data_IF_591122485924
#
_entry.id   IF_591122485924
#
_cell.length_a   1.000
_cell.length_b   1.000
_cell.length_c   1.000
_cell.angle_alpha   90.00
_cell.angle_beta   90.00
_cell.angle_gamma   90.00
#
_symmetry.space_group_name_H-M   'P 1'
#
loop_
_entity.id
_entity.type
_entity.pdbx_description
1 polymer ?
#
# COMPACT_ATOMS: atom_id res chain seq x y z
N UNK A 1 14.98 -38.56 75.53
CA UNK A 1 13.50 -37.86 75.60
C UNK A 1 13.23 -36.52 74.24
N UNK A 2 12.34 -36.95 73.60
CA UNK A 2 12.37 -35.80 72.38
C UNK A 2 12.29 -34.32 72.39
N UNK A 3 12.94 -33.72 71.71
CA UNK A 3 12.49 -32.47 70.74
C UNK A 3 12.62 -32.64 69.53
N UNK A 4 11.75 -32.41 68.52
CA UNK A 4 11.68 -32.46 67.16
C UNK A 4 11.46 -30.92 67.05
N UNK A 5 12.64 -30.43 66.00
CA UNK A 5 12.80 -29.09 65.69
C UNK A 5 12.14 -29.45 64.20
N UNK A 6 10.67 -28.52 64.17
CA UNK A 6 9.84 -28.71 62.79
C UNK A 6 10.20 -27.69 61.89
N UNK A 7 11.20 -27.58 61.20
CA UNK A 7 11.53 -26.22 60.40
C UNK A 7 10.50 -26.37 58.82
N UNK A 8 9.32 -25.65 58.84
CA UNK A 8 8.60 -25.58 57.26
C UNK A 8 8.89 -25.34 56.40
N UNK A 9 9.44 -26.29 55.78
CA UNK A 9 10.09 -25.96 54.22
C UNK A 9 8.46 -25.68 53.26
N UNK A 10 8.50 -24.47 53.16
CA UNK A 10 7.62 -23.88 52.08
C UNK A 10 8.38 -24.57 50.47
N UNK A 11 7.35 -25.24 50.05
CA UNK A 11 7.81 -25.93 48.87
C UNK A 11 7.13 -25.23 47.74
N UNK A 12 7.52 -24.00 46.78
CA UNK A 12 7.28 -23.19 45.76
C UNK A 12 7.43 -23.90 44.75
N UNK A 13 6.21 -24.39 44.03
CA UNK A 13 6.38 -25.33 42.70
C UNK A 13 6.80 -24.55 41.59
N UNK A 14 8.30 -24.40 41.42
CA UNK A 14 8.45 -24.15 39.98
C UNK A 14 7.47 -24.82 38.68
N UNK A 15 6.64 -24.24 38.41
CA UNK A 15 5.71 -24.10 36.57
C UNK A 15 7.09 -23.42 35.78
N UNK A 16 7.44 -24.38 35.52
CA UNK A 16 8.40 -24.47 34.25
C UNK A 16 7.68 -23.96 33.03
N UNK A 17 7.00 -23.19 32.58
CA UNK A 17 6.32 -23.06 31.68
C UNK A 17 7.76 -22.14 30.44
N UNK A 18 8.02 -22.58 29.84
CA UNK A 18 8.89 -22.14 28.75
C UNK A 18 8.00 -21.12 28.30
N UNK A 19 7.30 -20.28 28.54
CA UNK A 19 6.53 -19.16 27.80
C UNK A 19 8.03 -18.41 26.67
N UNK A 20 7.96 -19.11 25.60
CA UNK A 20 8.58 -18.12 24.28
C UNK A 20 7.55 -16.95 24.75
N UNK A 21 7.74 -15.68 24.92
CA UNK A 21 7.41 -15.04 24.11
C UNK A 21 7.66 -14.45 23.16
N UNK A 22 6.71 -15.09 22.22
CA UNK A 22 6.72 -13.99 21.20
C UNK A 22 6.31 -12.36 21.10
N UNK A 23 7.48 -11.58 21.65
CA UNK A 23 7.09 -10.32 21.26
C UNK A 23 6.30 -9.74 20.82
N UNK A 24 4.68 -9.72 20.70
CA UNK A 24 3.79 -9.28 19.61
C UNK A 24 4.42 -7.63 19.68
N UNK A 25 5.65 -7.69 18.85
CA UNK A 25 5.72 -6.40 18.53
C UNK A 25 4.65 -5.64 17.83
N UNK A 26 3.86 -4.24 18.03
CA UNK A 26 3.02 -3.69 17.34
C UNK A 26 3.39 -3.33 15.87
N UNK A 27 2.64 -3.65 14.91
CA UNK A 27 3.00 -3.13 13.71
C UNK A 27 3.39 -1.58 13.20
N UNK A 28 4.19 -1.42 12.59
CA UNK A 28 4.69 -0.32 12.39
C UNK A 28 3.90 -0.19 11.14
N UNK A 29 3.08 1.74 11.37
CA UNK A 29 2.78 1.81 10.00
C UNK A 29 3.90 2.48 8.53
N UNK A 30 4.55 2.95 9.33
CA UNK A 30 5.67 3.21 8.23
C UNK A 30 4.88 4.87 7.70
N UNK A 31 6.18 4.97 6.48
CA UNK A 31 5.50 5.74 5.28
C UNK A 31 5.33 5.06 3.84
N UNK A 32 5.13 5.33 2.62
CA UNK A 32 5.02 5.29 1.52
C UNK A 32 6.18 4.64 1.33
N UNK A 33 5.94 3.36 0.83
CA UNK A 33 6.90 2.67 0.16
C UNK A 33 8.24 2.13 1.50
N UNK A 34 7.52 2.10 2.22
CA UNK A 34 8.51 1.84 3.44
C UNK A 34 8.72 0.08 3.57
N UNK A 35 7.78 -1.09 2.90
CA UNK A 35 7.76 -2.40 2.40
C UNK A 35 7.84 -2.49 1.07
N UNK A 36 8.68 -1.67 0.20
CA UNK A 36 9.11 -1.49 -1.41
C UNK A 36 9.62 -2.76 -1.34
N UNK A 37 11.04 -3.14 -0.36
CA UNK A 37 11.47 -4.25 -0.80
C UNK A 37 11.19 -5.32 -0.03
N UNK A 38 10.27 -5.56 0.50
CA UNK A 38 9.25 -6.47 1.21
C UNK A 38 8.46 -7.13 0.03
N UNK A 39 8.26 -6.28 -1.04
CA UNK A 39 7.75 -6.55 -2.23
C UNK A 39 8.35 -6.80 -3.15
N UNK A 40 9.56 -6.51 -3.36
CA UNK A 40 10.52 -6.56 -4.54
C UNK A 40 11.21 -7.84 -4.48
N UNK A 41 11.69 -8.09 -3.38
CA UNK A 41 12.21 -9.52 -3.13
C UNK A 41 11.81 -11.12 -1.72
N UNK A 42 12.00 -11.92 -2.02
CA UNK A 42 11.24 -13.31 -1.64
C UNK A 42 11.67 -13.85 -0.37
N UNK A 43 12.47 -12.89 0.18
CA UNK A 43 13.64 -13.86 1.03
C UNK A 43 12.98 -14.16 1.87
N UNK A 44 11.48 -13.06 2.82
CA UNK A 44 11.02 -13.21 4.00
C UNK A 44 9.64 -13.80 3.42
N UNK A 45 8.97 -12.60 2.69
CA UNK A 45 7.40 -12.69 1.88
C UNK A 45 7.60 -13.60 0.66
N UNK A 46 7.32 -14.99 0.09
CA UNK A 46 7.18 -15.43 -0.61
C UNK A 46 5.79 -15.11 -1.71
N UNK A 47 4.61 -14.74 -0.74
CA UNK A 47 3.50 -14.87 -1.21
C UNK A 47 2.88 -12.98 -1.07
N UNK A 48 2.69 -12.93 -1.67
CA UNK A 48 1.45 -11.64 -1.61
C UNK A 48 -0.28 -11.30 -1.42
N UNK A 49 -0.81 -10.72 -0.41
CA UNK A 49 -2.38 -10.53 -1.05
C UNK A 49 -2.89 -8.87 -1.34
N UNK A 50 -3.56 -8.39 -1.92
CA UNK A 50 -4.07 -7.53 -2.40
C UNK A 50 -5.35 -7.05 -1.77
N UNK A 51 -5.39 -6.68 -0.78
CA UNK A 51 -6.59 -6.22 -0.05
C UNK A 51 -8.10 -5.25 -0.48
N UNK A 52 -8.61 -5.60 -1.34
CA UNK A 52 -9.84 -4.55 -2.03
C UNK A 52 -10.72 -4.69 -1.07
N UNK A 53 -10.48 -3.22 0.29
CA UNK A 53 -12.09 -3.34 1.15
C UNK A 53 -12.55 -2.26 0.27
N UNK A 54 -13.90 -2.55 0.46
CA UNK A 54 -15.25 -1.27 -0.56
C UNK A 54 -16.17 -1.23 0.04
N UNK A 55 -16.62 -0.15 -0.33
CA UNK A 55 -18.33 -0.16 0.12
C UNK A 55 -19.36 -0.80 -0.30
N UNK A 56 -20.27 -1.14 -0.47
CA UNK A 56 -21.60 -1.76 -0.91
C UNK A 56 -21.84 -0.48 -2.42
N UNK A 57 -21.81 -0.47 -3.83
CA UNK A 57 -21.81 -0.01 -4.47
C UNK A 57 -20.38 0.56 -5.05
N UNK A 58 -19.48 0.26 -4.37
CA UNK A 58 -17.91 0.79 -4.71
C UNK A 58 -17.14 -0.50 -5.29
N UNK A 59 -17.74 -1.63 -5.83
CA UNK A 59 -16.60 -2.52 -6.42
C UNK A 59 -15.75 -1.88 -6.90
N UNK A 60 -14.31 -2.11 -6.99
CA UNK A 60 -13.17 -1.96 -7.95
C UNK A 60 -13.04 -2.58 -9.02
N UNK A 61 -12.75 -1.86 -10.21
CA UNK A 61 -12.09 -2.06 -11.81
C UNK A 61 -11.29 -2.53 -11.65
N UNK A 62 -10.25 -2.14 -10.71
CA UNK A 62 -8.65 -2.71 -11.18
C UNK A 62 -8.20 -3.58 -10.82
N UNK A 63 -8.93 -4.34 -9.80
CA UNK A 63 -8.28 -5.75 -9.33
C UNK A 63 -6.98 -6.39 -10.05
N UNK A 64 -8.02 -6.70 -10.98
CA UNK A 64 -6.81 -7.61 -11.58
C UNK A 64 -5.55 -6.85 -12.89
N UNK A 65 -5.71 -5.70 -12.86
CA UNK A 65 -4.65 -4.86 -13.43
C UNK A 65 -3.91 -4.49 -12.90
N UNK A 66 -3.95 -4.01 -11.34
CA UNK A 66 -3.04 -4.01 -10.95
C UNK A 66 -2.17 -5.49 -10.09
N UNK A 67 -3.16 -6.08 -10.46
CA UNK A 67 -2.19 -7.57 -9.96
C UNK A 67 -1.15 -8.28 -10.90
N UNK A 68 -1.72 -7.70 -12.02
CA UNK A 68 -0.60 -8.05 -13.05
C UNK A 68 0.24 -6.85 -13.16
N UNK A 69 0.12 -5.78 -12.47
CA UNK A 69 1.41 -4.92 -11.99
C UNK A 69 2.37 -5.18 -11.34
N UNK A 70 1.39 -5.47 -10.29
CA UNK A 70 2.50 -6.03 -9.06
C UNK A 70 2.98 -7.93 -9.57
N UNK A 71 2.54 -8.43 -10.59
CA UNK A 71 3.10 -9.38 -11.10
C UNK A 71 4.98 -8.96 -11.81
N UNK A 72 4.43 -8.27 -12.35
CA UNK A 72 5.37 -7.67 -13.20
C UNK A 72 6.93 -7.31 -12.51
N UNK A 73 6.77 -6.63 -11.42
CA UNK A 73 7.71 -6.00 -10.78
C UNK A 73 8.23 -6.36 -9.45
N UNK A 74 7.37 -7.10 -8.81
CA UNK A 74 7.04 -8.31 -7.38
C UNK A 74 8.00 -9.70 -7.28
N UNK A 75 9.03 -9.64 -6.80
CA UNK A 75 9.35 -11.20 -6.69
C UNK A 75 8.46 -11.91 -5.33
N UNK A 76 7.49 -12.81 -6.40
CA UNK A 76 6.90 -13.21 -4.96
C UNK A 76 6.45 -14.81 -5.46
N UNK A 77 7.51 -16.27 -5.21
CA UNK A 77 7.32 -17.37 -5.73
C UNK A 77 6.18 -18.10 -5.27
N UNK A 78 5.69 -17.39 -4.53
CA UNK A 78 4.10 -18.10 -3.77
C UNK A 78 3.14 -17.72 -4.61
N UNK A 79 3.29 -16.25 -5.27
CA UNK A 79 2.30 -15.65 -6.40
C UNK A 79 1.57 -14.58 -5.02
N UNK A 80 1.16 -14.22 -6.12
CA UNK A 80 0.08 -12.71 -5.68
C UNK A 80 -1.38 -13.54 -5.63
N UNK A 81 -1.86 -12.54 -4.48
CA UNK A 81 -3.66 -13.19 -4.49
C UNK A 81 -4.69 -12.14 -4.35
N UNK A 82 -5.86 -11.76 -5.04
CA UNK A 82 -6.66 -11.26 -4.93
C UNK A 82 -7.58 -11.46 -3.63
N UNK A 83 -7.82 -10.56 -2.40
CA UNK A 83 -9.21 -10.79 -1.42
C UNK A 83 -9.75 -9.49 -1.39
N UNK A 84 -10.70 -9.63 -2.35
CA UNK A 84 -11.72 -8.58 -2.36
C UNK A 84 -13.06 -8.23 -0.64
N UNK A 85 -13.57 -7.68 -0.45
CA UNK A 85 -14.22 -8.01 0.83
C UNK A 85 -15.42 -6.41 1.04
N UNK A 86 -16.19 -6.19 0.63
CA UNK A 86 -17.54 -5.26 0.92
C UNK A 86 -17.58 -5.07 2.94
N UNK A 87 -17.09 -4.11 2.78
CA UNK A 87 -17.22 -3.67 3.86
C UNK A 87 -17.75 -2.42 4.72
N UNK A 88 -18.41 -2.08 5.53
CA UNK A 88 -18.96 -0.63 6.35
C UNK A 88 -17.93 -0.16 6.99
N UNK A 89 -17.36 0.88 6.72
CA UNK A 89 -16.25 1.48 7.35
C UNK A 89 -16.80 2.43 8.52
N UNK A 90 -18.00 3.28 8.17
CA UNK A 90 -19.09 3.95 9.51
C UNK A 90 -18.34 5.49 9.72
N UNK A 91 -17.60 5.78 8.20
CA UNK A 91 -16.55 6.86 8.50
C UNK A 91 -18.46 8.18 7.51
N UNK A 92 -17.34 9.38 8.23
CA UNK A 92 -18.53 10.24 7.14
C UNK A 92 -18.12 10.63 5.36
N UNK A 93 -18.59 10.91 4.67
CA UNK A 93 -18.24 11.31 3.17
C UNK A 93 -17.18 11.75 3.63
N UNK A 94 -16.37 12.22 4.25
CA UNK A 94 -14.46 13.07 3.79
C UNK A 94 -13.85 12.08 4.70
N UNK A 95 -13.20 12.18 4.12
CA UNK A 95 -12.16 10.99 4.30
C UNK A 95 -10.84 11.98 4.99
N UNK A 96 -9.82 11.37 5.78
CA UNK A 96 -8.58 11.96 6.16
C UNK A 96 -7.62 10.93 5.70
N UNK A 97 -6.19 11.47 5.78
CA UNK A 97 -5.43 10.21 5.75
C UNK A 97 -5.17 9.10 6.96
N UNK A 98 -5.60 10.02 8.18
CA UNK A 98 -5.92 9.13 9.61
C UNK A 98 -7.23 8.07 9.36
N UNK A 99 -8.15 8.85 9.02
CA UNK A 99 -9.54 7.88 9.10
C UNK A 99 -9.29 6.78 7.75
N UNK A 100 -8.19 6.99 6.59
CA UNK A 100 -7.60 5.70 5.98
C UNK A 100 -7.16 4.73 6.59
N UNK A 101 -6.22 5.46 7.58
CA UNK A 101 -5.28 4.42 7.87
C UNK A 101 -6.21 3.27 9.25
N UNK A 102 -6.39 4.73 10.07
CA UNK A 102 -7.69 3.21 11.00
C UNK A 102 -8.93 2.53 10.53
N UNK A 103 -9.26 2.97 9.89
CA UNK A 103 -10.18 1.95 9.19
C UNK A 103 -9.32 0.95 8.39
N UNK A 104 -8.33 0.96 7.69
CA UNK A 104 -7.25 -0.09 7.46
C UNK A 104 -6.98 -0.67 8.93
N UNK A 105 -6.47 -0.53 9.66
CA UNK A 105 -6.37 -1.44 11.46
C UNK A 105 -7.73 -1.61 11.50
N UNK A 106 -8.69 -1.27 11.46
CA UNK A 106 -10.01 -1.73 11.90
C UNK A 106 -10.33 -3.09 11.15
N UNK A 107 -10.40 -2.78 10.03
CA UNK A 107 -10.91 -4.01 8.97
C UNK A 107 -9.70 -4.98 8.37
N UNK A 108 -8.36 -4.61 8.40
CA UNK A 108 -7.66 -5.61 7.84
C UNK A 108 -7.05 -6.23 9.14
N UNK A 109 -5.36 -7.20 8.74
CA UNK A 109 -4.52 -8.10 9.32
C UNK A 109 -3.51 -7.70 9.56
N UNK A 110 -2.36 -7.57 9.85
CA UNK A 110 -1.09 -6.92 9.82
C UNK A 110 -0.38 -7.00 8.43
N UNK A 111 0.12 -5.97 7.99
CA UNK A 111 0.66 -5.81 6.65
C UNK A 111 1.91 -6.83 6.22
N UNK A 112 2.38 -7.40 7.49
CA UNK A 112 3.97 -8.49 7.47
C UNK A 112 2.90 -9.47 7.79
N UNK A 113 2.66 -10.64 7.59
CA UNK A 113 2.03 -11.65 7.96
C UNK A 113 3.43 -13.02 7.88
N UNK A 114 3.64 -14.10 8.52
CA UNK A 114 4.66 -14.55 8.38
C UNK A 114 5.38 -15.06 7.40
N UNK A 115 4.54 -14.96 6.23
CA UNK A 115 5.35 -15.28 4.56
C UNK A 115 4.52 -14.82 3.41
N UNK A 116 3.60 -14.19 4.24
CA UNK A 116 2.76 -13.22 3.17
C UNK A 116 2.78 -11.68 3.63
N UNK A 117 3.04 -11.06 2.64
CA UNK A 117 2.93 -9.57 2.46
C UNK A 117 1.06 -9.00 1.91
N UNK A 118 0.62 -7.94 3.00
CA UNK A 118 -0.78 -7.64 3.27
C UNK A 118 -0.61 -6.31 2.31
N UNK A 119 -1.35 -5.95 0.87
CA UNK A 119 -1.51 -4.32 1.32
C UNK A 119 -2.61 -3.95 0.77
N UNK A 120 -3.25 -3.16 0.96
CA UNK A 120 -4.93 -2.53 1.70
C UNK A 120 -5.30 -1.54 0.49
N UNK A 121 -6.16 -1.71 -0.41
CA UNK A 121 -6.45 -0.79 -0.89
C UNK A 121 -8.09 -0.09 -0.72
N UNK A 122 -8.29 0.37 0.24
CA UNK A 122 -9.67 0.87 0.16
C UNK A 122 -10.29 1.72 -0.57
N UNK A 123 -12.07 1.42 -1.08
CA UNK A 123 -12.47 2.25 -1.87
C UNK A 123 -13.73 2.63 -1.09
N UNK A 124 -13.69 3.51 -0.72
CA UNK A 124 -14.90 4.27 0.88
C UNK A 124 -15.53 4.87 -0.15
N UNK A 125 -16.54 4.84 0.33
CA UNK A 125 -17.68 6.47 0.32
C UNK A 125 -17.42 7.63 0.32
N UNK A 126 -17.60 8.50 -0.50
CA UNK A 126 -17.43 10.13 -0.14
C UNK A 126 -15.71 10.46 -0.46
N UNK A 127 -15.66 11.37 -0.67
CA UNK A 127 -14.06 12.29 -0.96
C UNK A 127 -12.73 12.01 -0.03
N UNK A 128 -11.75 12.54 -0.79
CA UNK A 128 -10.52 12.49 0.87
C UNK A 128 -11.24 14.46 0.94
N UNK A 129 -10.75 14.78 1.96
CA UNK A 129 -10.95 16.14 2.31
C UNK A 129 -10.06 17.13 1.57
N UNK A 130 -9.48 17.02 0.51
CA UNK A 130 -9.03 17.79 -0.55
C UNK A 130 -9.52 17.20 -1.57
N UNK A 131 -10.80 17.72 -2.26
CA UNK A 131 -11.26 17.29 -3.75
C UNK A 131 -10.81 17.50 -4.49
N UNK A 132 -9.55 18.08 -4.63
CA UNK A 132 -8.43 17.73 -5.90
C UNK A 132 -7.86 16.22 -5.89
N UNK A 133 -8.16 15.39 -4.89
CA UNK A 133 -7.57 14.45 -5.06
C UNK A 133 -8.22 12.87 -5.06
N UNK A 134 -7.47 12.21 -6.37
CA UNK A 134 -8.31 10.82 -6.56
C UNK A 134 -7.84 9.76 -6.05
N UNK A 135 -6.89 9.38 -5.35
CA UNK A 135 -5.99 8.35 -4.31
C UNK A 135 -5.24 8.76 -3.70
N UNK A 136 -4.71 8.01 -2.18
CA UNK A 136 -3.67 8.28 -1.79
C UNK A 136 -3.26 7.25 -1.09
N UNK A 137 -1.70 7.46 -0.98
CA UNK A 137 -0.82 6.36 0.23
C UNK A 137 -0.77 6.74 1.11
N UNK A 138 -1.45 6.18 2.16
CA UNK A 138 -1.17 6.87 3.75
C UNK A 138 -0.03 6.30 4.76
N UNK A 139 0.91 4.78 4.40
CA UNK A 139 1.57 4.29 4.71
C UNK A 139 2.45 3.22 4.22
N UNK A 140 3.21 2.42 4.54
CA UNK A 140 3.57 1.38 4.18
C UNK A 140 2.95 0.85 3.01
N UNK A 141 1.59 0.33 3.41
CA UNK A 141 0.72 -0.83 3.19
C UNK A 141 -0.22 -0.50 2.57
N UNK A 142 -1.15 1.07 2.98
CA UNK A 142 -2.34 1.04 2.78
C UNK A 142 -2.63 2.49 1.89
N UNK A 143 -3.39 1.90 1.13
CA UNK A 143 -3.68 3.24 -0.06
C UNK A 143 -5.43 3.53 0.16
N UNK A 144 -6.15 4.49 -0.47
CA UNK A 144 -6.99 4.78 -0.58
C UNK A 144 -7.66 5.24 -1.98
N UNK A 145 -8.79 5.06 -2.64
CA UNK A 145 -9.51 5.46 -3.87
C UNK A 145 -10.65 5.99 -4.09
N UNK A 146 -11.14 7.31 -4.00
CA UNK A 146 -11.80 7.69 -4.30
C UNK A 146 -13.09 7.77 -5.75
N UNK A 147 -13.86 6.86 -5.59
CA UNK A 147 -14.68 7.01 -6.56
C UNK A 147 -15.41 7.89 -6.96
N UNK A 148 -16.25 8.48 -6.29
CA UNK A 148 -16.63 9.77 -6.10
C UNK A 148 -16.20 11.01 -6.85
N UNK A 149 -14.81 10.83 -6.60
CA UNK A 149 -13.72 12.14 -6.81
C UNK A 149 -13.54 11.97 -8.58
N UNK A 150 -13.05 10.83 -8.77
CA UNK A 150 -13.28 9.97 -9.76
C UNK A 150 -14.57 10.14 -11.02
N UNK A 151 -15.54 9.89 -10.69
CA UNK A 151 -16.92 10.12 -11.33
C UNK A 151 -17.29 11.71 -11.85
N UNK A 152 -16.29 12.43 -11.31
CA UNK A 152 -16.65 13.86 -10.88
C UNK A 152 -16.15 14.40 -11.79
N UNK A 153 -14.87 13.58 -12.28
CA UNK A 153 -13.74 14.14 -13.18
C UNK A 153 -14.21 13.79 -14.40
N UNK A 154 -14.91 12.58 -14.82
CA UNK A 154 -15.69 12.67 -16.18
C UNK A 154 -16.59 13.50 -16.34
N UNK A 155 -16.34 14.57 -17.52
CA UNK A 155 -16.97 14.82 -18.00
C UNK A 155 -17.30 15.78 -18.98
N UNK A 156 -16.94 15.14 -20.35
CA UNK A 156 -17.07 15.65 -21.93
C UNK A 156 -16.59 14.70 -22.76
N UNK A 157 -17.11 14.61 -23.80
CA UNK A 157 -17.00 13.87 -25.04
C UNK A 157 -15.40 13.98 -25.28
N UNK A 158 -14.40 12.70 -25.20
CA UNK A 158 -13.17 12.31 -25.53
C UNK A 158 -12.21 12.50 -24.48
N UNK A 159 -12.88 12.35 -22.99
CA UNK A 159 -12.05 12.19 -21.78
C UNK A 159 -11.73 10.80 -21.62
N UNK A 160 -10.90 10.41 -20.61
CA UNK A 160 -11.03 9.07 -20.87
C UNK A 160 -12.15 8.90 -19.46
N UNK A 161 -12.76 7.49 -19.19
CA UNK A 161 -13.98 6.81 -18.73
C UNK A 161 -13.50 6.90 -16.66
N UNK A 162 -14.17 6.73 -16.39
CA UNK A 162 -14.19 7.06 -14.59
C UNK A 162 -13.36 5.31 -14.52
N UNK A 163 -13.48 4.34 -15.56
CA UNK A 163 -12.96 2.74 -15.27
C UNK A 163 -11.80 3.40 -15.60
N UNK A 164 -11.40 3.62 -16.71
CA UNK A 164 -9.65 3.95 -17.08
C UNK A 164 -8.83 5.22 -16.36
N UNK A 165 -9.93 6.19 -15.47
CA UNK A 165 -9.11 6.59 -14.26
C UNK A 165 -8.67 6.17 -13.01
N UNK A 166 -9.60 5.42 -12.94
CA UNK A 166 -9.74 4.17 -11.38
C UNK A 166 -8.67 3.48 -11.14
N UNK A 167 -8.45 2.41 -12.70
CA UNK A 167 -7.16 1.70 -13.22
C UNK A 167 -5.77 2.63 -12.58
N UNK A 168 -5.65 3.71 -13.37
CA UNK A 168 -4.85 4.88 -13.55
C UNK A 168 -4.50 5.18 -12.18
N UNK A 169 -5.27 5.47 -11.72
CA UNK A 169 -4.90 6.04 -9.91
C UNK A 169 -4.70 4.73 -9.32
N UNK A 170 -5.36 3.48 -9.34
CA UNK A 170 -5.16 2.50 -8.31
C UNK A 170 -3.17 1.58 -8.59
N UNK A 171 -2.91 2.10 -9.76
CA UNK A 171 -2.07 1.23 -10.18
C UNK A 171 -0.88 2.26 -9.58
N UNK A 172 -0.88 4.08 -9.67
CA UNK A 172 -0.27 5.22 -9.10
C UNK A 172 0.03 4.80 -7.81
N UNK A 173 -1.16 4.60 -6.96
CA UNK A 173 -0.89 4.36 -5.57
C UNK A 173 0.10 3.63 -5.30
N UNK A 174 -0.15 2.22 -5.71
CA UNK A 174 0.56 1.41 -5.81
C UNK A 174 2.08 1.44 -6.32
N UNK A 175 2.13 2.52 -6.97
CA UNK A 175 3.69 2.80 -7.47
C UNK A 175 4.70 3.72 -5.90
N UNK A 176 3.44 4.55 -5.46
CA UNK A 176 3.54 4.89 -4.07
C UNK A 176 4.02 4.08 -3.19
N UNK A 177 3.53 2.63 -2.90
CA UNK A 177 3.54 1.59 -1.87
C UNK A 177 5.21 1.07 -2.45
N UNK A 178 5.39 0.96 -3.57
CA UNK A 178 6.37 0.37 -4.18
C UNK A 178 7.76 1.99 -4.36
N UNK A 179 7.49 2.62 -3.29
CA UNK A 179 8.40 3.90 -3.27
C UNK A 179 9.21 4.35 -4.49
N UNK A 180 7.57 4.51 -5.30
CA UNK A 180 8.07 5.69 -6.60
C UNK A 180 7.59 7.14 -6.15
N UNK A 181 7.73 7.87 -6.91
CA UNK A 181 9.61 8.15 -7.47
C UNK A 181 10.01 8.84 -6.41
N UNK A 182 11.13 8.18 -6.24
CA UNK A 182 12.09 8.61 -4.66
C UNK A 182 11.84 9.00 -3.43
N UNK A 183 10.51 8.07 -3.16
CA UNK A 183 10.08 8.51 -1.73
C UNK A 183 11.24 7.92 -1.06
N UNK A 184 11.68 6.71 -1.25
CA UNK A 184 12.89 6.03 -0.40
C UNK A 184 13.77 5.32 -0.78
N UNK A 185 14.62 6.32 -1.81
CA UNK A 185 15.89 5.50 -2.41
C UNK A 185 15.93 7.41 -3.10
N UNK A 186 16.67 7.42 -3.76
CA UNK A 186 17.41 8.51 -5.00
C UNK A 186 17.57 8.01 -5.91
N UNK A 187 16.90 8.32 -7.23
CA UNK A 187 17.12 7.28 -8.53
C UNK A 187 17.96 8.05 -9.31
N UNK A 188 18.99 7.47 -10.19
CA UNK A 188 20.10 8.33 -11.02
C UNK A 188 19.82 8.52 -11.98
N UNK A 189 18.19 8.83 -12.19
CA UNK A 189 17.06 8.91 -13.54
C UNK A 189 16.34 10.20 -13.03
N UNK A 190 17.05 11.50 -14.36
CA UNK A 190 15.97 12.68 -14.01
C UNK A 190 14.63 12.86 -13.96
N UNK A 191 13.92 12.09 -13.63
CA UNK A 191 12.52 12.22 -14.09
C UNK A 191 11.47 12.33 -12.65
N UNK A 192 12.08 12.71 -11.46
CA UNK A 192 10.86 13.46 -10.71
C UNK A 192 10.67 14.57 -11.08
N UNK A 193 9.32 15.39 -10.82
CA UNK A 193 8.67 16.34 -11.46
C UNK A 193 9.45 17.42 -10.33
N UNK A 194 10.08 18.06 -10.50
CA UNK A 194 10.47 19.25 -9.41
C UNK A 194 9.41 20.35 -8.30
N UNK A 195 8.20 20.33 -9.46
CA UNK A 195 7.03 20.63 -8.85
C UNK A 195 6.53 20.14 -8.14
N UNK A 196 6.10 19.09 -7.93
CA UNK A 196 5.42 17.71 -7.41
C UNK A 196 6.46 16.50 -7.20
N UNK A 197 6.96 16.85 -5.57
CA UNK A 197 7.72 15.40 -5.19
C UNK A 197 6.89 14.24 -5.21
N UNK A 198 7.64 12.69 -5.03
CA UNK A 198 7.14 11.98 -5.03
C UNK A 198 6.94 11.36 -7.13
N UNK A 199 6.58 12.32 -7.11
CA UNK A 199 6.13 12.08 -8.81
C UNK A 199 6.56 12.34 -10.12
N UNK A 200 6.34 11.57 -11.40
CA UNK A 200 7.29 11.67 -12.62
C UNK A 200 6.50 12.74 -13.17
N UNK A 201 7.69 13.28 -13.81
CA UNK A 201 7.72 14.58 -14.48
C UNK A 201 7.33 13.82 -16.31
N UNK A 202 7.14 13.09 -16.03
CA UNK A 202 6.88 12.07 -17.74
C UNK A 202 5.28 12.12 -17.98
N UNK A 203 4.80 12.32 -18.98
CA UNK A 203 3.50 11.92 -19.02
C UNK A 203 3.00 10.81 -19.89
N UNK A 204 3.79 10.16 -20.12
CA UNK A 204 3.88 9.02 -20.48
C UNK A 204 3.88 7.77 -19.37
N UNK A 205 4.32 8.34 -18.32
CA UNK A 205 4.35 7.14 -17.04
C UNK A 205 3.11 7.50 -16.05
N UNK A 206 2.73 6.11 -15.36
CA UNK A 206 1.86 6.25 -14.68
C UNK A 206 1.97 6.68 -13.52
N UNK A 207 2.99 7.37 -13.02
CA UNK A 207 3.91 8.07 -11.86
C UNK A 207 3.81 9.19 -11.78
N UNK A 208 2.94 10.07 -13.44
CA UNK A 208 2.53 11.33 -13.75
C UNK A 208 1.90 11.95 -12.54
N UNK A 209 2.55 12.93 -11.55
CA UNK A 209 1.63 13.93 -11.14
C UNK A 209 0.31 14.21 -10.32
N UNK A 210 -0.65 14.14 -12.57
CA UNK A 210 -1.63 14.39 -12.74
C UNK A 210 -2.61 13.39 -12.49
N UNK A 211 -2.88 11.88 -12.12
CA UNK A 211 -2.97 10.85 -12.33
C UNK A 211 -3.69 10.83 -11.69
N UNK A 212 -3.26 11.06 -9.93
CA UNK A 212 -3.79 11.25 -9.09
C UNK A 212 -4.83 12.38 -8.71
N UNK A 213 -4.45 13.55 -9.70
CA UNK A 213 -5.85 14.49 -9.04
C UNK A 213 -6.94 14.48 -10.49
N UNK A 214 -7.85 15.64 -9.96
CA UNK A 214 -9.35 16.14 -10.23
C UNK A 214 -8.63 16.30 -12.03
N UNK A 215 -7.25 17.30 -12.22
CA UNK A 215 -6.98 17.45 -13.42
C UNK A 215 -6.90 16.84 -14.79
N UNK A 216 -6.61 15.18 -14.11
CA UNK A 216 -6.46 14.35 -15.31
C UNK A 216 -7.24 14.18 -16.57
N UNK A 217 -8.72 14.70 -16.19
CA UNK A 217 -9.21 14.77 -17.64
C UNK A 217 -9.05 16.00 -18.32
N UNK A 218 -8.15 16.77 -17.72
CA UNK A 218 -7.78 18.29 -18.90
C UNK A 218 -6.75 17.73 -19.13
N UNK A 219 -5.91 16.73 -19.21
CA UNK A 219 -4.55 16.26 -19.34
C UNK A 219 -4.67 15.53 -20.38
N UNK A 220 -5.00 14.51 -20.12
CA UNK A 220 -5.24 13.25 -20.97
C UNK A 220 -6.56 13.53 -21.96
N UNK A 221 -6.41 13.34 -23.14
CA UNK A 221 -7.35 13.26 -24.23
C UNK A 221 -7.55 11.99 -24.90
N UNK A 222 -7.57 10.75 -23.98
CA UNK A 222 -7.19 9.46 -24.78
C UNK A 222 -7.52 8.23 -24.02
N UNK A 223 -6.04 7.64 -24.33
CA UNK A 223 -5.76 6.25 -22.93
C UNK A 223 -5.16 7.02 -22.10
N UNK A 224 -4.96 6.65 -20.86
CA UNK A 224 -4.31 7.11 -19.71
C UNK A 224 -3.11 6.13 -19.10
N UNK A 225 -1.94 6.59 -19.16
CA UNK A 225 -0.89 5.37 -18.66
C UNK A 225 -1.48 4.36 -17.44
N UNK A 226 -1.35 3.67 -17.47
CA UNK A 226 -1.69 2.22 -17.03
C UNK A 226 -0.74 1.48 -16.36
N UNK A 227 0.80 1.43 -16.57
CA UNK A 227 1.89 0.99 -16.46
C UNK A 227 3.25 1.56 -15.75
N UNK A 228 3.95 0.99 -14.88
CA UNK A 228 5.15 1.48 -14.82
C UNK A 228 6.02 1.86 -16.14
N UNK A 229 6.66 3.03 -16.09
CA UNK A 229 7.23 2.88 -17.67
C UNK A 229 8.74 2.31 -17.46
N UNK A 230 9.57 2.88 -18.40
CA UNK A 230 11.46 1.99 -18.32
C UNK A 230 12.27 2.64 -17.21
N UNK A 231 11.71 3.33 -16.83
CA UNK A 231 12.61 4.62 -15.69
C UNK A 231 12.09 3.62 -14.68
N UNK A 232 10.70 3.88 -13.66
CA UNK A 232 9.80 3.65 -12.93
C UNK A 232 10.50 2.22 -12.94
N UNK A 233 10.42 1.15 -13.98
CA UNK A 233 11.10 -0.67 -13.69
C UNK A 233 12.25 -0.34 -13.88
N UNK A 234 13.32 0.59 -14.47
CA UNK A 234 15.05 0.36 -13.79
C UNK A 234 14.89 0.61 -12.28
N UNK A 235 14.81 1.67 -11.49
CA UNK A 235 14.76 1.90 -10.45
C UNK A 235 13.89 0.42 -9.51
N UNK A 236 12.65 -0.13 -10.11
CA UNK A 236 12.92 -1.10 -8.94
C UNK A 236 13.46 -2.00 -8.67
N UNK A 237 14.29 -2.10 -10.34
CA UNK A 237 15.19 -3.49 -10.39
C UNK A 237 16.58 -2.91 -9.74
N UNK A 238 16.86 -1.72 -9.74
CA UNK A 238 18.03 -1.17 -8.76
C UNK A 238 17.62 -1.20 -7.28
N UNK A 239 16.63 -0.86 -6.58
CA UNK A 239 15.64 -1.30 -5.34
C UNK A 239 16.11 -2.69 -4.66
N UNK A 240 15.56 -3.63 -5.78
CA UNK A 240 15.40 -5.08 -5.84
C UNK A 240 16.82 -5.91 -5.54
N UNK A 241 18.10 -5.29 -6.76
CA UNK A 241 19.10 -5.71 -7.09
C UNK A 241 20.14 -5.28 -5.25
N UNK A 242 19.86 -4.41 -4.46
CA UNK A 242 20.81 -3.81 -4.09
C UNK A 242 21.74 -2.46 -4.11
N UNK A 243 21.42 -2.01 -5.62
CA UNK A 243 22.30 -1.01 -6.74
C UNK A 243 21.78 0.32 -5.53
N UNK A 244 20.61 -0.17 -5.66
CA UNK A 244 19.90 1.35 -5.31
C UNK A 244 19.46 1.30 -3.71
N UNK A 245 19.87 2.46 -2.65
CA UNK A 245 20.11 2.53 -1.19
C UNK A 245 18.43 2.63 -1.25
N UNK A 246 18.04 1.56 -0.48
CA UNK A 246 16.68 2.49 0.17
C UNK A 246 17.00 2.78 1.56
N UNK A 247 15.56 3.82 1.78
CA UNK A 247 15.72 4.12 2.95
C UNK A 247 14.09 3.81 4.06
N UNK A 248 13.87 3.87 5.49
CA UNK A 248 12.73 4.32 6.08
C UNK A 248 12.19 2.92 5.72
N UNK A 249 12.77 1.74 5.44
CA UNK A 249 12.09 -0.10 5.07
C UNK A 249 12.43 -0.22 6.16
N UNK A 250 10.64 -0.70 6.60
CA UNK A 250 10.30 -1.79 7.61
C UNK A 250 11.18 -3.22 7.58
N UNK A 251 11.41 -3.45 6.76
CA UNK A 251 11.94 -4.38 6.21
C UNK A 251 13.34 -4.52 5.63
N UNK A 252 14.20 -5.23 6.11
CA UNK A 252 15.74 -5.32 5.10
C UNK A 252 16.48 -6.42 5.39
#
# INVERSE_FOLDING_TARGET
MRVVFVIFVLISSSLAGCFGTEELFEEKRGIPGGLALACLQDDRFEGMKIHFLFENGYDPVAMDLLKTRLNQVCDKPGGIQIVAREVDFSEDNSWSANDVRDARWKHGDDAMGSDTLNWYFLFPKGTYNDDSVLGVAVDASTVAVFKDSIEDSENFLGRPSAEEIERAVTVHEAGHLLGLVNLVYTSPIDHEDPDHPGHSSNDDSVMYWAIESSSIGNIFSGSIPDEFDDDDKADLEGMASGELKCSDQLWS
#
